data_IF_276126507278
#
_entry.id   IF_276126507278
#
_cell.length_a   1.000
_cell.length_b   1.000
_cell.length_c   1.000
_cell.angle_alpha   90.00
_cell.angle_beta   90.00
_cell.angle_gamma   90.00
#
_symmetry.space_group_name_H-M   'P 1'
#
loop_
_entity.id
_entity.type
_entity.pdbx_description
1 polymer ?
#
# COMPACT_ATOMS: atom_id res chain seq x y z
N UNK A 1 7.55 4.37 -1.18
CA UNK A 1 6.60 5.55 -1.15
C UNK A 1 5.99 6.19 -2.29
N UNK A 2 4.79 6.56 -2.00
CA UNK A 2 3.58 7.20 -3.01
C UNK A 2 3.87 8.57 -2.68
N UNK A 3 4.03 9.17 -4.26
CA UNK A 3 4.10 10.77 -4.00
C UNK A 3 2.96 11.03 -4.73
N UNK A 4 2.26 12.43 -4.91
CA UNK A 4 1.29 12.79 -5.42
C UNK A 4 2.20 14.44 -6.15
N UNK A 5 2.49 14.21 -7.31
CA UNK A 5 3.24 15.30 -7.74
C UNK A 5 1.80 16.37 -8.41
N UNK A 6 0.82 15.95 -8.46
CA UNK A 6 -0.37 16.66 -8.90
C UNK A 6 -1.04 17.69 -7.51
N UNK A 7 -1.95 19.03 -8.07
CA UNK A 7 -2.34 20.02 -7.60
C UNK A 7 -3.50 19.79 -7.18
N UNK A 8 -4.01 18.79 -6.71
CA UNK A 8 -5.21 18.04 -6.06
C UNK A 8 -4.96 17.14 -5.11
N UNK A 9 -5.83 16.45 -4.44
CA UNK A 9 -5.57 15.62 -3.14
C UNK A 9 -6.11 14.54 -3.75
N UNK A 10 -5.33 13.18 -3.81
CA UNK A 10 -5.73 11.88 -4.15
C UNK A 10 -6.12 10.80 -3.26
N UNK A 11 -7.44 10.31 -3.36
CA UNK A 11 -7.14 8.81 -2.51
C UNK A 11 -6.84 7.68 -3.02
N UNK A 12 -6.27 6.94 -2.28
CA UNK A 12 -6.33 5.50 -2.65
C UNK A 12 -7.30 4.78 -1.75
N UNK A 13 -7.94 4.14 -2.62
CA UNK A 13 -9.29 3.10 -2.23
C UNK A 13 -9.05 1.50 -2.58
N UNK A 14 -7.89 1.32 -3.44
CA UNK A 14 -7.89 -0.06 -3.65
C UNK A 14 -6.24 -0.44 -3.75
N UNK A 15 -5.87 -1.58 -3.55
CA UNK A 15 -4.43 -1.95 -3.76
C UNK A 15 -4.58 -3.69 -4.19
N UNK A 16 -3.74 -4.00 -5.22
CA UNK A 16 -4.04 -5.16 -6.02
C UNK A 16 -2.78 -5.58 -6.05
N UNK A 17 -2.20 -7.15 -6.04
CA UNK A 17 -1.24 -7.58 -6.85
C UNK A 17 -1.19 -8.85 -7.12
N UNK A 18 -0.60 -9.31 -7.91
CA UNK A 18 -0.50 -10.98 -8.49
C UNK A 18 -0.36 -12.01 -7.33
N UNK A 19 -0.45 -12.76 -7.21
CA UNK A 19 -0.58 -13.86 -5.81
C UNK A 19 -1.22 -13.67 -4.38
N UNK A 20 -1.98 -12.48 -4.56
CA UNK A 20 -2.39 -11.97 -3.33
C UNK A 20 -3.97 -12.79 -3.55
N UNK A 21 -4.29 -12.94 -2.79
CA UNK A 21 -6.15 -13.59 -2.39
C UNK A 21 -6.80 -12.28 -2.35
N UNK A 22 -6.05 -11.48 -1.56
CA UNK A 22 -6.45 -9.75 -1.31
C UNK A 22 -5.23 -9.24 -1.24
N UNK A 23 -5.56 -8.02 -1.14
CA UNK A 23 -4.70 -7.17 -0.31
C UNK A 23 -5.28 -5.89 0.48
N UNK A 24 -4.60 -5.60 1.44
CA UNK A 24 -5.29 -4.34 2.25
C UNK A 24 -4.48 -3.57 2.60
N UNK A 25 -4.44 -2.08 2.90
CA UNK A 25 -3.67 -0.97 3.93
C UNK A 25 -3.95 -0.93 5.06
N UNK A 26 -3.02 -1.13 5.95
CA UNK A 26 -2.61 -1.02 7.17
C UNK A 26 -1.97 0.21 7.75
N UNK A 27 -2.61 0.29 9.28
CA UNK A 27 -1.34 1.55 9.63
C UNK A 27 -1.34 1.01 11.07
N UNK A 28 0.40 0.89 11.45
CA UNK A 28 0.45 0.15 12.61
C UNK A 28 0.86 1.65 13.89
N UNK A 29 0.57 1.43 14.89
CA UNK A 29 0.18 2.18 15.88
C UNK A 29 0.53 1.56 17.24
N UNK A 30 0.52 2.15 18.30
CA UNK A 30 0.09 1.60 20.03
C UNK A 30 -0.79 0.56 20.32
N UNK A 31 -1.93 0.63 19.32
CA UNK A 31 -3.12 -0.05 19.67
C UNK A 31 -2.95 -1.62 18.67
N UNK A 32 -1.73 -1.32 18.19
CA UNK A 32 -1.49 -2.35 16.96
C UNK A 32 -1.42 -1.97 15.63
N UNK A 33 -2.00 -2.89 15.02
CA UNK A 33 -2.38 -2.49 13.23
C UNK A 33 -3.46 -2.77 13.09
N UNK A 34 -4.20 -1.34 12.27
CA UNK A 34 -5.49 -0.90 12.16
C UNK A 34 -5.46 -0.91 10.48
N UNK A 35 -6.89 -1.65 10.40
CA UNK A 35 -7.34 -1.18 8.92
C UNK A 35 -7.57 0.30 8.21
N UNK A 36 -7.08 -0.05 7.19
CA UNK A 36 -7.34 1.42 6.57
C UNK A 36 -8.09 1.36 5.01
N UNK A 37 -9.31 1.54 5.16
CA UNK A 37 -10.23 1.56 4.03
C UNK A 37 -9.59 2.59 2.96
N UNK A 38 -9.21 3.78 3.26
CA UNK A 38 -8.97 4.92 2.06
C UNK A 38 -7.65 6.01 2.94
N UNK A 39 -6.53 6.27 1.91
CA UNK A 39 -5.63 6.99 1.85
C UNK A 39 -5.46 8.13 1.26
N UNK A 40 -5.60 9.41 2.16
CA UNK A 40 -5.41 10.52 0.97
C UNK A 40 -4.10 11.18 1.19
N UNK A 41 -3.38 11.28 0.13
CA UNK A 41 -2.09 12.12 -0.52
C UNK A 41 -2.67 13.75 -0.78
N UNK A 42 -2.42 14.43 0.17
CA UNK A 42 -2.45 15.79 -0.47
C UNK A 42 -1.53 15.98 -1.65
N UNK A 43 -2.11 17.22 -2.60
CA UNK A 43 -1.32 18.15 -2.85
C UNK A 43 0.31 18.00 -2.91
N UNK A 44 1.33 17.69 -3.85
CA UNK A 44 2.49 18.03 -3.75
C UNK A 44 2.88 16.95 -2.39
N UNK A 45 1.84 16.18 -2.21
CA UNK A 45 2.32 15.36 -0.50
C UNK A 45 3.05 14.14 -0.88
N UNK A 46 3.86 13.52 0.52
CA UNK A 46 4.10 11.74 0.29
C UNK A 46 3.99 11.03 0.82
N UNK A 47 3.15 9.73 0.76
CA UNK A 47 2.88 8.71 1.72
C UNK A 47 4.45 7.67 1.92
N UNK A 48 5.01 7.31 2.85
CA UNK A 48 5.75 6.88 3.37
C UNK A 48 4.34 5.17 3.62
N UNK A 49 5.31 4.11 3.15
CA UNK A 49 4.83 2.71 3.48
C UNK A 49 6.15 2.18 3.82
N UNK A 50 5.76 1.94 5.52
CA UNK A 50 7.28 1.75 5.71
C UNK A 50 6.77 0.93 7.37
N UNK A 51 7.39 -0.13 7.95
CA UNK A 51 7.42 -0.78 9.04
C UNK A 51 6.75 0.77 10.31
N UNK A 52 6.04 -0.26 11.09
CA UNK A 52 5.45 0.92 12.29
C UNK A 52 4.63 2.54 11.81
N UNK A 53 4.53 2.20 10.70
CA UNK A 53 3.60 3.25 9.85
C UNK A 53 2.49 2.48 8.99
N UNK A 54 2.35 3.14 7.66
CA UNK A 54 1.08 2.87 6.78
C UNK A 54 2.04 1.63 6.27
N UNK A 55 1.31 0.27 5.78
CA UNK A 55 1.91 -0.80 5.14
C UNK A 55 0.80 -1.44 3.90
N UNK A 56 0.97 -2.46 3.48
CA UNK A 56 0.16 -2.96 2.09
C UNK A 56 0.41 -4.22 2.87
N UNK A 57 -0.82 -4.83 3.35
CA UNK A 57 -0.37 -6.60 3.93
C UNK A 57 -1.37 -7.36 2.53
N UNK A 58 -0.48 -8.39 2.39
CA UNK A 58 -1.26 -9.68 0.99
C UNK A 58 -1.64 -10.63 1.69
N UNK A 59 -3.48 -10.74 1.59
CA UNK A 59 -3.60 -12.02 2.46
C UNK A 59 -3.80 -13.23 1.36
N UNK A 60 -4.01 -14.53 2.45
CA UNK A 60 -3.54 -15.81 1.25
C UNK A 60 -2.61 -15.47 0.12
N UNK A 61 -1.49 -14.86 0.37
CA UNK A 61 -0.24 -15.11 0.03
C UNK A 61 0.21 -15.95 -0.59
N UNK A 62 0.60 -16.18 -2.06
CA UNK A 62 1.26 -17.36 -2.91
C UNK A 62 3.11 -16.84 -2.84
N UNK A 63 3.26 -15.28 -2.40
CA UNK A 63 4.48 -14.43 -2.37
C UNK A 63 5.68 -15.07 -1.90
N UNK A 64 6.62 -14.81 -2.23
CA UNK A 64 7.81 -15.36 -1.57
C UNK A 64 8.43 -14.46 -0.98
N UNK A 65 8.98 -14.39 0.36
CA UNK A 65 9.87 -13.13 0.79
C UNK A 65 10.80 -12.85 0.20
N UNK A 66 11.58 -11.54 -0.33
CA UNK A 66 12.40 -10.98 -0.51
C UNK A 66 11.93 -11.36 -2.48
N UNK A 67 11.31 -11.51 -3.06
CA UNK A 67 10.46 -11.50 -4.05
C UNK A 67 10.35 -10.18 -4.19
N UNK A 68 10.29 -9.30 -5.61
CA UNK A 68 9.53 -8.19 -5.83
C UNK A 68 8.18 -8.34 -6.85
N UNK A 69 7.31 -7.69 -6.61
CA UNK A 69 6.25 -7.96 -7.17
C UNK A 69 5.47 -6.24 -7.87
N UNK A 70 4.63 -6.90 -8.56
CA UNK A 70 3.99 -5.60 -9.16
C UNK A 70 2.83 -5.28 -8.16
N UNK A 71 2.50 -3.96 -7.60
CA UNK A 71 1.67 -3.91 -6.66
C UNK A 71 0.99 -2.79 -7.70
N UNK A 72 -0.63 -2.98 -8.26
CA UNK A 72 -1.31 -1.33 -8.73
C UNK A 72 -2.15 -0.74 -7.74
N UNK A 73 -2.04 0.38 -7.51
CA UNK A 73 -2.81 1.29 -7.25
C UNK A 73 -4.05 2.02 -7.80
N UNK A 74 -5.09 1.64 -7.04
CA UNK A 74 -6.24 2.37 -7.85
C UNK A 74 -6.88 3.65 -6.85
N UNK A 75 -6.64 4.61 -7.57
CA UNK A 75 -7.39 6.05 -6.64
C UNK A 75 -8.99 6.06 -6.94
N UNK A 76 -9.73 7.09 -6.02
CA UNK A 76 -10.99 7.62 -5.86
C UNK A 76 -11.49 7.97 -7.23
N UNK A 77 -10.47 8.66 -8.57
CA UNK A 77 -10.57 9.26 -9.82
C UNK A 77 -10.72 8.22 -10.78
N UNK A 78 -10.92 6.76 -10.65
CA UNK A 78 -10.17 5.68 -11.40
C UNK A 78 -8.69 5.63 -11.72
N UNK A 79 -7.73 6.53 -11.56
CA UNK A 79 -6.27 6.61 -11.75
C UNK A 79 -5.71 5.29 -11.55
N UNK A 80 -4.91 4.96 -11.89
CA UNK A 80 -3.93 3.52 -11.42
C UNK A 80 -2.30 3.64 -11.94
N UNK A 81 -1.66 3.22 -10.75
CA UNK A 81 0.01 3.40 -10.82
C UNK A 81 -0.07 1.98 -10.68
N UNK A 82 0.79 1.37 -10.87
CA UNK A 82 1.51 0.17 -10.77
C UNK A 82 3.36 0.19 -10.76
N UNK A 83 3.61 -0.40 -9.10
CA UNK A 83 4.83 -0.12 -8.95
C UNK A 83 5.62 -1.36 -8.03
N UNK A 84 6.71 -1.54 -8.42
CA UNK A 84 7.37 -2.79 -7.83
C UNK A 84 7.39 -2.45 -6.30
N UNK A 85 6.87 -3.79 -5.64
CA UNK A 85 7.34 -3.76 -3.97
C UNK A 85 7.85 -5.04 -3.63
N UNK A 86 8.93 -4.78 -2.71
CA UNK A 86 9.58 -5.92 -2.03
C UNK A 86 8.53 -6.89 -0.75
N UNK A 87 8.27 -7.81 -0.91
CA UNK A 87 7.50 -8.85 -0.33
C UNK A 87 8.77 -9.07 1.17
N UNK A 88 8.07 -9.01 1.92
CA UNK A 88 8.63 -8.87 3.46
C UNK A 88 7.85 -9.70 4.25
N UNK A 89 8.35 -10.12 5.26
CA UNK A 89 7.66 -10.98 6.20
C UNK A 89 6.88 -9.78 7.03
N UNK A 90 5.51 -10.63 7.49
CA UNK A 90 4.96 -10.13 8.16
C UNK A 90 5.18 -9.12 9.49
N UNK A 91 6.36 -9.73 10.23
CA UNK A 91 7.02 -9.38 10.76
C UNK A 91 8.10 -8.14 10.57
N UNK A 92 8.46 -7.96 9.34
CA UNK A 92 9.02 -6.81 8.88
C UNK A 92 10.46 -7.34 9.24
N UNK A 93 10.89 -8.57 9.43
CA UNK A 93 12.61 -8.91 9.27
C UNK A 93 12.76 -9.77 8.00
#
# INVERSE_FOLDING_TARGET
>A
MLRNDGDAPVTLTEVQSPGCGSMMMHKSGPGGMEHVAALTVPAGGVQAFAPGGYHLMCMESRLKVGASVPVTLTFQDGAKVTAPFQVRSATGK
#
